data_IF_139006100161
#
_entry.id   IF_139006100161
#
_cell.length_a   1.000
_cell.length_b   1.000
_cell.length_c   1.000
_cell.angle_alpha   90.00
_cell.angle_beta   90.00
_cell.angle_gamma   90.00
#
_symmetry.space_group_name_H-M   'P 1'
#
loop_
_entity.id
_entity.type
_entity.pdbx_description
1 polymer ?
#
# COMPACT_ATOMS: atom_id res chain seq x y z
N UNK A 1 12.50 -9.16 13.68
CA UNK A 1 11.34 -10.06 13.63
C UNK A 1 10.94 -11.39 14.41
N UNK A 2 11.21 -11.91 15.96
CA UNK A 2 11.24 -12.81 16.16
C UNK A 2 10.15 -13.65 16.64
N UNK A 3 10.69 -14.99 16.79
CA UNK A 3 9.51 -16.20 16.52
C UNK A 3 8.27 -15.63 17.62
N UNK A 4 8.35 -15.03 19.07
CA UNK A 4 7.43 -14.74 19.64
C UNK A 4 6.34 -13.79 18.97
N UNK A 5 6.98 -12.61 17.99
CA UNK A 5 6.28 -11.55 17.36
C UNK A 5 5.00 -11.93 16.10
N UNK A 6 5.61 -13.18 15.76
CA UNK A 6 4.77 -13.79 15.02
C UNK A 6 3.06 -14.23 15.31
N UNK A 7 3.78 -15.16 16.77
CA UNK A 7 2.81 -15.32 17.55
C UNK A 7 1.49 -14.25 18.17
N UNK A 8 2.17 -13.50 18.07
CA UNK A 8 1.60 -12.14 19.32
C UNK A 8 1.22 -11.10 18.29
N UNK A 9 1.14 -10.99 17.33
CA UNK A 9 1.01 -9.74 16.44
C UNK A 9 0.28 -10.46 15.12
N UNK A 10 0.97 -11.36 14.69
CA UNK A 10 0.40 -12.01 13.51
C UNK A 10 -1.02 -12.46 13.32
N UNK A 11 -0.86 -13.74 14.18
CA UNK A 11 -1.79 -14.49 14.30
C UNK A 11 -3.27 -14.33 14.73
N UNK A 12 -3.33 -12.85 15.69
CA UNK A 12 -4.71 -12.52 16.26
C UNK A 12 -5.32 -11.63 14.65
N UNK A 13 -4.19 -11.32 14.30
CA UNK A 13 -4.69 -10.37 12.67
C UNK A 13 -5.20 -11.64 11.59
N UNK A 14 -4.42 -12.83 10.98
CA UNK A 14 -4.76 -13.35 10.43
C UNK A 14 -6.66 -13.97 10.59
N UNK A 15 -6.53 -14.25 11.87
CA UNK A 15 -7.82 -14.50 12.61
C UNK A 15 -8.79 -13.77 12.67
N UNK A 16 -8.78 -12.97 12.56
CA UNK A 16 -9.39 -11.43 12.95
C UNK A 16 -9.77 -11.48 10.88
N UNK A 17 -9.10 -11.63 10.09
CA UNK A 17 -9.07 -11.47 8.76
C UNK A 17 -9.71 -12.52 7.80
N UNK A 18 -9.84 -13.55 8.70
CA UNK A 18 -10.45 -15.01 8.16
C UNK A 18 -12.27 -14.57 8.41
N UNK A 19 -12.25 -14.46 9.85
CA UNK A 19 -13.46 -13.72 10.47
C UNK A 19 -14.24 -12.75 9.61
N UNK A 20 -13.54 -11.59 9.30
CA UNK A 20 -14.22 -11.01 8.39
C UNK A 20 -14.57 -11.30 6.92
N UNK A 21 -13.66 -12.66 6.29
CA UNK A 21 -13.93 -12.74 5.55
C UNK A 21 -15.52 -13.76 5.12
N UNK A 22 -15.79 -14.30 6.87
CA UNK A 22 -16.75 -14.65 6.86
C UNK A 22 -18.18 -13.94 7.10
N UNK A 23 -17.45 -12.60 6.66
CA UNK A 23 -18.55 -11.59 7.53
C UNK A 23 -19.11 -11.55 9.24
N UNK A 24 -18.53 -11.97 9.39
CA UNK A 24 -18.67 -12.35 11.73
C UNK A 24 -17.87 -10.79 12.12
N UNK A 25 -17.01 -10.08 11.01
CA UNK A 25 -16.34 -9.16 11.70
C UNK A 25 -15.87 -8.18 10.88
N UNK A 26 -15.75 -6.97 10.94
CA UNK A 26 -15.60 -5.88 9.79
C UNK A 26 -13.42 -6.52 9.70
N UNK A 27 -13.13 -5.82 8.53
CA UNK A 27 -11.65 -6.19 8.16
C UNK A 27 -10.85 -6.40 9.12
N UNK A 28 -9.15 -6.25 9.49
CA UNK A 28 -8.56 -5.58 10.29
C UNK A 28 -7.70 -4.42 9.26
N UNK A 29 -6.91 -3.85 9.87
CA UNK A 29 -6.06 -3.26 9.13
C UNK A 29 -4.97 -3.84 7.92
N UNK A 30 -4.84 -3.44 7.13
CA UNK A 30 -3.46 -3.69 6.23
C UNK A 30 -2.24 -4.33 7.37
N UNK A 31 -1.56 -5.47 7.19
CA UNK A 31 -0.38 -5.71 7.85
C UNK A 31 0.58 -4.93 7.35
N UNK A 32 0.56 -4.52 5.62
CA UNK A 32 2.08 -4.10 5.10
C UNK A 32 1.30 -2.98 3.74
N UNK A 33 1.42 -1.99 3.87
CA UNK A 33 0.83 -0.78 2.82
C UNK A 33 2.13 -0.89 2.18
N UNK A 34 2.43 -1.19 0.94
CA UNK A 34 3.13 -0.24 0.12
C UNK A 34 2.63 0.84 -0.60
N UNK A 35 3.36 2.07 -0.26
CA UNK A 35 2.93 2.97 -1.14
C UNK A 35 3.71 3.83 -2.09
N UNK A 36 3.51 4.37 -3.25
CA UNK A 36 4.36 4.71 -4.18
C UNK A 36 4.22 6.33 -4.12
N UNK A 37 4.82 7.45 -3.70
CA UNK A 37 4.98 8.51 -3.65
C UNK A 37 5.06 8.85 -4.64
N UNK A 38 6.03 8.78 -5.70
CA UNK A 38 5.83 9.25 -7.47
C UNK A 38 6.01 8.07 -7.86
N UNK A 39 5.51 7.59 -9.69
CA UNK A 39 5.78 7.22 -10.50
C UNK A 39 6.85 7.81 -11.53
N UNK A 40 7.16 9.04 -10.80
CA UNK A 40 8.49 9.48 -12.21
C UNK A 40 10.01 8.66 -11.32
N UNK A 41 10.71 8.01 -12.55
CA UNK A 41 11.95 7.75 -12.54
C UNK A 41 13.31 7.63 -13.47
N UNK A 42 13.94 8.01 -13.10
CA UNK A 42 15.46 8.42 -14.04
C UNK A 42 16.18 7.25 -13.99
N UNK A 43 15.74 5.78 -13.82
CA UNK A 43 16.58 4.84 -13.99
C UNK A 43 15.70 4.15 -15.56
N UNK A 44 16.10 4.17 -16.70
CA UNK A 44 15.08 3.86 -17.57
C UNK A 44 15.42 2.26 -18.00
N UNK A 45 15.08 1.76 -16.97
CA UNK A 45 15.27 0.06 -16.93
C UNK A 45 14.22 -0.72 -17.47
N UNK A 46 14.46 -1.59 -18.32
CA UNK A 46 13.95 -2.52 -19.73
C UNK A 46 13.07 -3.35 -18.71
N UNK A 47 13.01 -3.94 -17.84
CA UNK A 47 11.90 -4.48 -16.56
C UNK A 47 10.67 -4.31 -16.43
N UNK A 48 10.75 -2.75 -15.51
CA UNK A 48 9.94 -2.44 -14.87
C UNK A 48 9.16 -1.26 -15.86
N UNK A 49 10.24 -0.70 -16.40
CA UNK A 49 9.61 0.73 -17.61
C UNK A 49 9.18 1.84 -17.52
N UNK A 50 8.99 1.89 -16.05
CA UNK A 50 7.55 3.01 -15.22
C UNK A 50 8.21 4.20 -15.72
N UNK A 51 9.31 4.25 -15.94
CA UNK A 51 9.94 6.05 -16.27
C UNK A 51 9.13 6.51 -17.85
N UNK A 52 8.25 5.66 -18.47
CA UNK A 52 7.37 6.20 -19.81
C UNK A 52 6.35 6.13 -19.27
N UNK A 53 5.87 6.24 -18.31
CA UNK A 53 4.58 6.29 -17.92
C UNK A 53 4.05 8.28 -18.22
N UNK A 54 4.96 9.06 -17.62
CA UNK A 54 4.39 10.60 -17.62
C UNK A 54 4.93 10.37 -19.17
N UNK A 55 5.77 9.90 -19.70
CA UNK A 55 6.00 10.44 -21.37
C UNK A 55 4.99 10.67 -22.33
N UNK A 56 4.35 9.18 -22.48
CA UNK A 56 3.42 8.62 -22.82
C UNK A 56 2.13 9.21 -22.43
N UNK A 57 1.84 8.93 -21.12
CA UNK A 57 0.24 10.09 -20.29
C UNK A 57 0.71 10.79 -19.58
N UNK A 58 1.37 12.42 -19.94
CA UNK A 58 1.92 13.43 -18.97
C UNK A 58 0.02 13.52 -17.79
N UNK A 59 -0.58 13.28 -18.70
CA UNK A 59 -2.07 13.88 -17.83
C UNK A 59 -1.90 12.91 -16.85
N UNK A 60 -1.55 11.86 -16.26
CA UNK A 60 -1.66 11.02 -15.36
C UNK A 60 -0.67 11.74 -14.17
N UNK A 61 0.08 12.55 -13.95
CA UNK A 61 0.76 13.08 -13.34
C UNK A 61 -0.18 13.49 -12.17
N UNK A 62 -1.11 14.55 -12.97
CA UNK A 62 -2.12 14.80 -11.93
C UNK A 62 -2.95 13.81 -11.45
N UNK A 63 -3.00 12.49 -11.32
CA UNK A 63 -3.24 11.33 -10.64
C UNK A 63 -2.23 11.06 -9.66
N UNK A 64 -1.52 11.64 -9.04
CA UNK A 64 -0.65 11.42 -8.11
C UNK A 64 -1.32 12.45 -6.65
N UNK A 65 -1.29 11.64 -5.45
CA UNK A 65 -1.64 12.22 -4.33
C UNK A 65 -0.67 13.39 -4.03
N UNK A 66 -1.73 14.61 -3.48
CA UNK A 66 -1.37 15.53 -2.92
C UNK A 66 -0.49 15.35 -1.81
N UNK A 67 0.11 16.28 -0.96
CA UNK A 67 1.00 15.97 0.39
C UNK A 67 -0.74 15.73 1.13
N UNK A 68 -1.66 16.77 1.22
CA UNK A 68 -2.67 16.71 2.17
C UNK A 68 -3.51 15.44 1.92
N UNK A 69 -3.52 14.86 0.90
CA UNK A 69 -3.84 13.68 0.57
C UNK A 69 -3.62 12.39 1.37
N UNK A 70 -1.88 12.27 1.13
CA UNK A 70 -1.27 11.51 1.81
C UNK A 70 -1.53 11.46 3.02
N UNK A 71 -1.47 12.66 4.01
CA UNK A 71 -1.57 13.00 4.90
C UNK A 71 -3.32 12.59 5.88
N UNK A 72 -4.28 12.74 5.00
CA UNK A 72 -5.51 12.34 5.22
C UNK A 72 -5.51 10.64 5.55
N UNK A 73 -4.94 9.67 4.67
CA UNK A 73 -4.67 8.86 4.33
C UNK A 73 -4.41 8.18 5.34
N UNK A 74 -3.03 8.53 5.99
CA UNK A 74 -1.86 8.22 7.11
C UNK A 74 -2.76 8.27 8.61
N UNK A 75 -3.27 9.41 8.34
CA UNK A 75 -4.03 9.73 9.75
C UNK A 75 -5.34 8.67 9.86
N UNK A 76 -5.48 7.94 9.18
CA UNK A 76 -7.11 7.35 9.16
C UNK A 76 -6.58 5.58 9.32
N UNK A 77 -5.23 5.57 9.69
CA UNK A 77 -4.47 4.26 9.54
C UNK A 77 -4.51 3.85 10.89
#
# INVERSE_FOLDING_TARGET
>A
MNASDYLTELLPQIAAAKLAYRGWRRAPRPFTLTFSVTNACQSRCQTCRIWELYRQHPERRADELTLDEIERVFASL
#
